data_IF_728995339989
#
_entry.id   IF_728995339989
#
_cell.length_a   1.000
_cell.length_b   1.000
_cell.length_c   1.000
_cell.angle_alpha   90.00
_cell.angle_beta   90.00
_cell.angle_gamma   90.00
#
_symmetry.space_group_name_H-M   'P 1'
#
loop_
_entity.id
_entity.type
_entity.pdbx_description
1 polymer ?
#
# COMPACT_ATOMS: atom_id res chain seq x y z
N UNK A 1 26.80 -9.64 -2.77
CA UNK A 1 25.68 -8.52 -2.90
C UNK A 1 24.68 -9.01 -2.90
N UNK A 2 23.92 -9.02 -1.49
CA UNK A 2 22.92 -9.14 -0.96
C UNK A 2 21.44 -8.32 -1.62
N UNK A 3 20.60 -8.88 -2.03
CA UNK A 3 19.65 -7.98 -2.48
C UNK A 3 18.31 -7.47 -1.42
N UNK A 4 17.97 -7.01 -1.49
CA UNK A 4 16.69 -6.89 0.23
C UNK A 4 15.37 -5.48 -0.94
N UNK A 5 14.42 -6.37 -0.66
CA UNK A 5 13.04 -5.51 -0.81
C UNK A 5 12.83 -4.83 -0.16
N UNK A 6 12.10 -3.30 -0.36
CA UNK A 6 11.95 -2.65 0.95
C UNK A 6 10.47 -2.25 0.39
N UNK A 7 9.61 -2.88 0.92
CA UNK A 7 8.08 -2.32 0.72
C UNK A 7 7.62 -1.24 1.91
N UNK A 8 7.63 0.01 1.22
CA UNK A 8 7.14 1.38 1.67
C UNK A 8 5.34 1.38 1.80
N UNK A 9 4.36 0.69 3.02
CA UNK A 9 3.29 0.40 3.24
C UNK A 9 2.65 2.03 3.22
N UNK A 10 2.60 2.99 2.51
CA UNK A 10 1.95 3.79 2.40
C UNK A 10 0.46 3.70 2.99
N UNK A 11 -0.35 4.45 3.84
CA UNK A 11 -1.40 3.58 4.22
C UNK A 11 -2.60 3.93 3.50
N UNK A 12 -3.52 3.04 3.28
CA UNK A 12 -4.55 2.67 2.18
C UNK A 12 -4.27 2.37 1.00
N UNK A 13 -3.38 2.43 0.34
CA UNK A 13 -2.70 2.30 -0.78
C UNK A 13 -2.26 0.34 -1.59
N UNK A 14 -3.23 -0.41 -0.94
CA UNK A 14 -3.58 -1.63 -1.43
C UNK A 14 -2.33 -2.46 0.10
N UNK A 15 -1.69 -1.66 0.73
CA UNK A 15 0.17 -2.46 1.31
C UNK A 15 -0.01 -4.41 1.74
N UNK A 16 -1.43 -4.07 2.13
CA UNK A 16 -1.68 -5.40 2.78
C UNK A 16 -1.70 -6.18 1.74
N UNK A 17 -2.43 -6.41 0.24
CA UNK A 17 -2.22 -7.26 -0.42
C UNK A 17 -0.97 -7.64 -0.81
N UNK A 18 0.08 -6.50 -1.11
CA UNK A 18 1.15 -6.68 -1.76
C UNK A 18 2.24 -7.37 -0.61
N UNK A 19 2.04 -7.08 0.81
CA UNK A 19 2.78 -8.01 1.91
C UNK A 19 2.07 -9.24 1.95
N UNK A 20 0.80 -9.50 1.59
CA UNK A 20 0.40 -11.00 1.44
C UNK A 20 0.82 -11.43 0.23
N UNK A 21 1.01 -10.82 -1.00
CA UNK A 21 2.15 -11.31 -2.01
C UNK A 21 3.63 -11.37 -1.60
N UNK A 22 4.15 -10.91 -0.91
CA UNK A 22 5.28 -11.03 -0.28
C UNK A 22 5.33 -12.28 0.70
N UNK A 23 4.95 -12.23 1.73
CA UNK A 23 4.64 -12.98 2.40
C UNK A 23 4.30 -14.81 1.65
N UNK A 24 3.63 -14.97 0.76
CA UNK A 24 3.51 -15.88 -0.25
C UNK A 24 4.87 -15.83 -0.90
N UNK A 25 5.31 -15.31 -1.15
CA UNK A 25 6.28 -15.19 -2.04
C UNK A 25 7.80 -15.73 -1.79
N UNK A 26 8.02 -15.50 -0.26
CA UNK A 26 9.17 -15.68 0.06
C UNK A 26 9.07 -16.22 1.17
N UNK A 27 8.27 -16.53 2.15
CA UNK A 27 7.94 -17.24 3.17
C UNK A 27 8.60 -16.59 4.52
N UNK A 28 9.26 -17.38 5.23
CA UNK A 28 10.12 -16.75 5.96
C UNK A 28 11.37 -15.74 6.11
N UNK A 29 11.48 -15.64 4.76
CA UNK A 29 12.16 -14.70 4.02
C UNK A 29 11.90 -13.03 4.10
N UNK A 30 10.13 -12.93 4.13
CA UNK A 30 9.45 -11.69 4.53
C UNK A 30 9.28 -11.29 6.05
N UNK A 31 9.67 -10.48 6.12
CA UNK A 31 9.52 -9.33 7.57
C UNK A 31 8.11 -9.14 7.51
N UNK A 32 6.83 -8.31 7.83
CA UNK A 32 6.16 -8.00 8.50
C UNK A 32 6.47 -6.78 9.69
N UNK A 33 7.01 -5.64 9.54
CA UNK A 33 7.66 -4.84 10.57
C UNK A 33 6.52 -3.42 11.20
N UNK A 34 6.46 -4.04 12.22
CA UNK A 34 5.07 -2.95 12.72
C UNK A 34 5.77 -2.45 14.43
N UNK A 35 6.96 -2.00 14.03
CA UNK A 35 7.76 -1.57 15.69
C UNK A 35 8.13 -0.09 15.27
N UNK A 36 6.92 0.89 14.25
CA UNK A 36 7.20 2.34 14.18
C UNK A 36 7.78 3.18 14.82
N UNK A 37 8.27 2.75 16.15
CA UNK A 37 8.97 3.99 16.99
C UNK A 37 10.28 3.42 16.34
N UNK A 38 10.76 2.26 16.55
CA UNK A 38 12.43 2.47 15.97
C UNK A 38 12.29 2.18 14.59
N UNK A 39 11.54 2.02 13.72
CA UNK A 39 11.72 2.78 12.37
C UNK A 39 11.66 4.20 12.33
N UNK A 40 10.91 4.93 12.83
CA UNK A 40 11.12 5.94 12.83
C UNK A 40 12.54 6.80 13.65
N UNK A 41 13.03 6.28 14.56
CA UNK A 41 13.78 6.65 15.35
C UNK A 41 15.41 5.88 15.29
N UNK A 42 15.39 5.38 14.46
CA UNK A 42 17.00 4.37 13.77
C UNK A 42 16.69 4.36 11.98
N UNK A 43 15.58 4.18 11.29
CA UNK A 43 15.52 4.04 10.18
C UNK A 43 16.71 3.21 9.67
N UNK A 44 17.42 3.45 8.87
CA UNK A 44 17.96 2.75 7.85
C UNK A 44 19.08 1.85 8.56
N UNK A 45 19.30 2.24 9.78
CA UNK A 45 20.58 1.77 10.95
C UNK A 45 19.67 0.08 11.25
N UNK A 46 18.47 0.34 11.92
CA UNK A 46 17.75 -0.45 12.51
C UNK A 46 17.59 -1.59 11.36
N UNK A 47 17.17 -1.27 10.16
CA UNK A 47 16.80 -2.21 9.33
C UNK A 47 18.21 -2.81 8.83
N UNK A 48 20.09 -2.35 8.77
CA UNK A 48 21.07 -3.07 8.76
C UNK A 48 20.74 -4.05 10.02
N UNK A 49 20.50 -3.86 11.02
CA UNK A 49 20.87 -4.54 12.30
C UNK A 49 19.85 -5.63 12.13
N UNK A 50 18.91 -5.60 11.27
CA UNK A 50 17.70 -6.56 11.34
C UNK A 50 18.35 -7.98 10.50
N UNK A 51 19.04 -7.06 8.95
CA UNK A 51 19.70 -8.00 8.10
C UNK A 51 21.06 -8.89 8.68
N UNK A 52 21.46 -8.22 9.84
CA UNK A 52 22.65 -8.52 10.22
C UNK A 52 22.21 -9.66 11.49
N UNK A 53 21.30 -9.49 12.02
CA UNK A 53 20.61 -10.47 12.66
C UNK A 53 19.63 -11.80 11.85
N UNK A 54 19.86 -11.60 10.82
CA UNK A 54 18.92 -12.68 10.23
C UNK A 54 19.29 -12.56 8.41
N UNK A 55 19.99 -13.32 8.55
CA UNK A 55 20.03 -13.19 6.72
C UNK A 55 19.44 -13.85 5.73
N UNK A 56 18.63 -14.61 6.22
CA UNK A 56 17.38 -15.11 5.56
C UNK A 56 16.20 -13.86 4.98
N UNK A 57 16.58 -13.16 5.46
CA UNK A 57 15.65 -11.54 5.52
C UNK A 57 15.78 -11.58 4.14
N UNK A 58 14.53 -11.26 3.22
CA UNK A 58 14.45 -10.71 1.90
C UNK A 58 13.32 -9.81 1.29
N UNK A 59 12.91 -9.88 1.96
CA UNK A 59 11.76 -8.76 1.80
C UNK A 59 11.32 -8.16 3.42
N UNK A 60 11.24 -6.69 3.59
CA UNK A 60 11.19 -6.11 4.65
C UNK A 60 9.77 -4.92 4.12
N UNK A 61 8.50 -5.06 4.93
CA UNK A 61 7.50 -3.47 4.78
C UNK A 61 7.21 -3.44 6.04
N UNK A 62 7.18 -1.86 5.91
CA UNK A 62 6.97 -1.10 7.17
C UNK A 62 5.98 0.16 6.78
N UNK A 63 5.18 0.83 7.49
CA UNK A 63 4.54 2.22 7.43
C UNK A 63 5.66 3.20 8.03
N UNK A 64 6.64 3.27 8.05
CA UNK A 64 7.74 4.17 7.96
C UNK A 64 9.11 3.70 7.41
N UNK A 65 8.99 3.40 6.36
CA UNK A 65 10.21 2.87 5.55
C UNK A 65 10.83 4.40 5.65
N UNK A 66 12.28 4.09 5.50
CA UNK A 66 13.41 5.54 5.81
C UNK A 66 13.50 5.79 4.42
N UNK A 67 13.24 6.99 4.08
CA UNK A 67 13.68 7.29 2.95
C UNK A 67 14.72 7.09 2.10
N UNK A 68 16.19 8.01 3.38
CA UNK A 68 17.47 7.68 2.79
C UNK A 68 18.37 6.46 3.27
N UNK A 69 17.81 5.79 3.05
CA UNK A 69 18.53 3.95 2.69
C UNK A 69 19.34 4.04 1.78
N UNK A 70 20.60 3.79 1.93
CA UNK A 70 21.48 3.57 0.87
C UNK A 70 21.98 2.22 0.67
N UNK A 71 22.42 2.21 -0.05
CA UNK A 71 23.19 0.86 -0.77
C UNK A 71 24.62 0.28 0.18
N UNK A 72 24.75 -0.97 0.46
CA UNK A 72 26.06 -0.83 1.29
C UNK A 72 27.11 -1.35 -0.12
N UNK A 73 28.87 -2.07 0.47
CA UNK A 73 29.12 -2.59 -0.33
C UNK A 73 28.96 -3.79 -0.33
N UNK A 74 27.57 -4.23 0.54
CA UNK A 74 26.92 -5.57 1.26
C UNK A 74 25.68 -6.22 0.78
N UNK A 75 24.79 -4.41 0.64
CA UNK A 75 23.60 -5.00 0.64
C UNK A 75 23.12 -3.73 -0.60
N UNK A 76 22.41 -4.65 -1.36
CA UNK A 76 21.39 -3.18 -2.60
C UNK A 76 19.94 -3.31 -2.23
N UNK A 77 19.25 -2.27 -2.04
CA UNK A 77 17.89 -2.43 -1.69
C UNK A 77 17.06 -2.06 -2.60
N UNK A 78 15.78 -2.59 -2.74
CA UNK A 78 14.94 -2.33 -3.85
C UNK A 78 13.75 -1.63 -3.38
N UNK A 79 13.14 -0.58 -3.39
CA UNK A 79 12.77 0.58 -2.66
C UNK A 79 11.57 0.02 -3.35
N UNK A 80 9.81 -0.35 -2.70
CA UNK A 80 8.50 -0.57 -3.36
C UNK A 80 7.31 0.39 -2.61
N UNK A 81 6.94 1.20 -3.28
CA UNK A 81 6.06 2.11 -3.21
C UNK A 81 4.20 1.86 -4.09
N UNK A 82 3.29 1.88 -3.51
CA UNK A 82 1.93 1.82 -4.23
C UNK A 82 1.79 3.32 -4.10
N UNK A 83 1.35 3.94 -4.87
CA UNK A 83 0.39 5.12 -5.03
C UNK A 83 -0.87 4.89 -5.28
N UNK A 84 -1.75 6.36 -4.49
CA UNK A 84 -3.42 5.60 -5.30
C UNK A 84 -4.05 7.53 -5.43
N UNK A 85 -4.93 7.91 -6.11
CA UNK A 85 -5.32 8.87 -6.28
C UNK A 85 -5.90 9.41 -5.17
N UNK A 86 -5.92 10.61 -4.75
CA UNK A 86 -5.68 11.08 -3.11
C UNK A 86 -7.51 10.80 -2.98
N UNK A 87 -8.00 11.18 -3.89
CA UNK A 87 -9.59 10.86 -3.44
C UNK A 87 -10.16 10.01 -3.51
N UNK A 88 -9.89 9.09 -4.13
CA UNK A 88 -10.11 7.22 -3.73
C UNK A 88 -9.27 7.06 -2.89
N UNK A 89 -8.42 7.41 -2.42
CA UNK A 89 -7.37 6.71 -0.91
C UNK A 89 -8.16 7.48 0.44
N UNK A 90 -9.12 9.17 0.35
CA UNK A 90 -9.58 9.41 1.49
C UNK A 90 -10.80 8.39 1.20
N UNK A 91 -11.22 8.27 0.62
CA UNK A 91 -12.47 7.57 0.99
C UNK A 91 -12.47 6.12 1.49
N UNK A 92 -11.21 5.34 0.84
CA UNK A 92 -10.28 4.02 1.68
C UNK A 92 -10.08 4.43 3.04
N UNK A 93 -9.98 5.01 3.30
CA UNK A 93 -9.47 5.49 4.25
C UNK A 93 -10.96 5.99 5.84
N UNK A 94 -11.78 6.43 5.40
CA UNK A 94 -12.61 6.45 5.82
C UNK A 94 -13.28 5.13 6.01
N UNK A 95 -13.23 4.23 4.76
CA UNK A 95 -14.16 2.87 5.04
C UNK A 95 -13.47 1.90 5.54
N UNK A 96 -12.17 2.03 5.71
CA UNK A 96 -11.23 1.40 6.70
C UNK A 96 -11.24 1.84 8.21
N UNK A 97 -11.51 3.19 8.76
CA UNK A 97 -11.65 3.64 10.30
C UNK A 97 -12.72 3.35 10.91
N UNK A 98 -13.95 2.84 9.96
CA UNK A 98 -15.08 2.81 10.08
C UNK A 98 -14.93 1.09 10.97
N UNK A 99 -14.49 0.41 9.98
CA UNK A 99 -14.74 -1.03 10.47
C UNK A 99 -13.71 -1.63 11.28
N UNK A 100 -12.73 -0.72 11.31
CA UNK A 100 -11.13 -0.92 12.33
C UNK A 100 -12.12 -1.09 13.91
N UNK A 101 -11.38 -2.34 14.75
CA UNK A 101 -11.48 -2.71 15.95
C UNK A 101 -10.62 -2.21 16.37
N UNK A 102 -10.17 -0.68 16.68
CA UNK A 102 -9.07 -0.45 17.45
C UNK A 102 -9.94 1.52 17.95
N UNK A 103 -9.08 1.89 19.34
CA UNK A 103 -9.65 3.03 19.53
C UNK A 103 -8.65 3.80 19.20
N UNK A 104 -8.65 4.74 18.29
CA UNK A 104 -7.29 5.47 17.26
C UNK A 104 -8.45 6.55 17.27
N UNK A 105 -8.25 7.88 17.50
CA UNK A 105 -8.83 8.81 17.27
C UNK A 105 -9.94 9.04 15.65
N UNK A 106 -8.91 8.58 14.59
CA UNK A 106 -9.74 8.11 13.61
C UNK A 106 -10.76 6.98 13.59
N UNK A 107 -10.64 6.24 13.97
CA UNK A 107 -11.22 4.94 13.96
C UNK A 107 -12.74 5.26 14.89
N UNK A 108 -13.01 6.21 16.17
CA UNK A 108 -13.59 6.56 17.15
C UNK A 108 -14.48 7.22 16.18
N UNK A 109 -13.83 8.43 15.62
CA UNK A 109 -14.30 9.63 14.39
C UNK A 109 -15.47 9.10 13.33
N UNK A 110 -14.27 8.05 12.61
CA UNK A 110 -15.29 7.28 11.19
C UNK A 110 -16.54 6.67 11.99
N UNK A 111 -16.47 6.33 13.08
CA UNK A 111 -17.73 5.15 13.46
C UNK A 111 -18.72 6.07 13.65
N UNK A 112 -18.39 7.28 14.20
CA UNK A 112 -19.57 8.52 14.99
C UNK A 112 -19.87 9.12 13.63
N UNK A 113 -19.30 9.71 13.19
CA UNK A 113 -19.22 10.73 11.33
C UNK A 113 -19.87 9.89 10.69
N UNK A 114 -20.56 10.67 9.80
CA UNK A 114 -20.89 10.00 8.42
C UNK A 114 -19.27 10.45 7.37
N UNK A 115 -19.44 10.34 6.33
CA UNK A 115 -18.15 10.32 5.24
C UNK A 115 -17.66 11.97 5.22
N UNK A 116 -19.00 12.76 4.98
CA UNK A 116 -18.72 14.50 4.72
C UNK A 116 -18.17 14.76 6.35
N UNK A 117 -18.74 14.83 7.25
CA UNK A 117 -18.78 15.26 8.55
C UNK A 117 -16.97 14.70 9.04
N UNK A 118 -16.77 13.38 8.98
CA UNK A 118 -15.68 12.93 9.26
C UNK A 118 -14.47 13.45 8.23
N UNK A 119 -14.18 13.82 6.56
CA UNK A 119 -13.21 14.25 5.96
C UNK A 119 -13.50 16.05 6.76
N UNK A 120 -14.54 16.98 7.10
CA UNK A 120 -14.70 17.86 7.34
C UNK A 120 -13.27 18.00 8.90
N UNK A 121 -13.88 16.91 9.95
CA UNK A 121 -13.09 16.94 10.90
C UNK A 121 -11.44 16.61 10.91
N UNK A 122 -11.00 16.05 9.71
CA UNK A 122 -9.89 15.45 9.12
C UNK A 122 -9.07 16.73 8.39
N UNK A 123 -9.83 17.94 8.07
CA UNK A 123 -9.35 18.46 7.49
C UNK A 123 -8.98 20.08 8.18
N UNK A 124 -9.33 19.62 9.99
CA UNK A 124 -8.60 20.07 11.02
C UNK A 124 -7.24 20.43 11.09
N UNK A 125 -6.68 21.51 11.47
CA UNK A 125 -5.03 21.48 11.89
C UNK A 125 -4.51 20.47 12.83
N UNK A 126 -5.57 20.63 13.83
CA UNK A 126 -5.19 19.70 15.23
C UNK A 126 -5.28 18.40 15.19
N UNK A 127 -6.05 17.86 13.86
CA UNK A 127 -6.04 16.32 13.30
C UNK A 127 -5.21 15.92 12.91
N UNK A 128 -4.81 15.00 13.34
CA UNK A 128 -3.40 13.82 12.37
C UNK A 128 -3.98 14.29 10.67
N UNK A 129 -2.75 14.57 9.52
CA UNK A 129 -2.46 15.00 8.35
C UNK A 129 -2.96 13.44 7.55
N UNK A 130 -3.61 12.38 8.08
CA UNK A 130 -3.96 11.23 7.79
C UNK A 130 -4.68 11.02 6.02
N UNK A 131 -5.45 12.47 5.51
CA UNK A 131 -6.04 12.36 4.46
C UNK A 131 -5.56 14.22 4.02
N UNK A 132 -4.16 14.58 4.29
CA UNK A 132 -3.72 16.09 3.66
C UNK A 132 -2.78 15.48 3.23
N UNK A 133 -2.14 15.45 1.68
CA UNK A 133 -1.29 15.57 1.55
C UNK A 133 -0.07 14.45 1.69
N UNK A 134 -1.07 12.80 2.36
CA UNK A 134 -0.32 12.19 3.07
C UNK A 134 0.86 11.57 2.02
N UNK A 135 0.84 11.28 1.10
CA UNK A 135 1.56 10.06 0.38
C UNK A 135 2.76 11.09 -0.37
N UNK A 136 2.70 12.25 -0.45
CA UNK A 136 3.87 13.48 -0.63
C UNK A 136 4.77 13.54 0.86
N UNK A 137 3.76 13.45 2.19
CA UNK A 137 4.53 14.01 3.41
C UNK A 137 5.46 12.00 3.28
N UNK A 138 5.23 11.13 2.84
CA UNK A 138 5.39 9.80 3.35
C UNK A 138 6.33 9.60 1.90
N UNK A 139 6.52 9.80 0.99
CA UNK A 139 7.47 9.88 -0.07
C UNK A 139 8.54 11.40 -0.01
N UNK A 140 8.53 12.05 1.03
CA UNK A 140 9.16 13.26 1.63
C UNK A 140 10.23 12.63 2.36
N UNK A 141 10.16 11.04 3.37
CA UNK A 141 10.99 10.97 4.38
C UNK A 141 10.24 11.88 5.69
N UNK A 142 9.02 12.13 5.70
CA UNK A 142 8.69 13.17 6.77
C UNK A 142 7.22 13.24 7.05
N UNK A 143 7.29 12.42 8.39
CA UNK A 143 6.02 12.28 9.29
C UNK A 143 5.83 13.29 10.49
N UNK A 144 6.02 14.92 10.15
CA UNK A 144 5.85 15.67 11.11
C UNK A 144 5.46 15.42 12.78
N UNK A 145 6.51 15.29 13.12
CA UNK A 145 5.87 15.08 14.95
C UNK A 145 4.58 15.77 15.85
N UNK A 146 4.32 17.31 14.62
CA UNK A 146 3.38 18.11 14.67
C UNK A 146 2.35 17.56 13.74
N UNK A 147 1.24 17.57 14.17
CA UNK A 147 -0.16 17.79 13.02
C UNK A 147 -0.48 19.09 12.39
N UNK A 148 -0.09 20.08 12.75
CA UNK A 148 -0.28 21.60 12.49
C UNK A 148 0.32 22.18 11.25
N UNK A 149 1.82 21.51 10.71
CA UNK A 149 2.63 22.03 9.89
C UNK A 149 2.08 21.11 8.48
N UNK A 150 1.72 22.27 7.82
CA UNK A 150 1.11 21.72 6.43
C UNK A 150 2.30 21.62 5.50
N UNK A 151 2.08 20.46 4.69
CA UNK A 151 3.11 20.13 3.83
C UNK A 151 3.23 21.17 2.54
N UNK A 152 4.45 21.56 2.45
CA UNK A 152 5.52 22.75 2.09
C UNK A 152 5.66 22.45 0.99
N UNK A 153 6.21 23.35 0.01
CA UNK A 153 6.82 23.02 -1.20
C UNK A 153 8.18 21.68 -1.38
N UNK A 154 9.04 22.19 -0.21
CA UNK A 154 10.33 21.13 0.60
C UNK A 154 10.10 19.76 0.10
N UNK A 155 8.65 19.60 0.73
CA UNK A 155 7.96 18.14 0.53
C UNK A 155 7.56 17.41 -0.35
N UNK A 156 7.30 17.97 -1.23
CA UNK A 156 6.63 17.65 -2.70
C UNK A 156 8.38 17.53 -3.70
N UNK A 157 9.25 18.51 -3.27
CA UNK A 157 9.67 18.32 -4.29
C UNK A 157 11.21 17.00 -3.81
N UNK A 158 11.14 16.33 -2.17
CA UNK A 158 11.55 15.23 -1.81
C UNK A 158 10.85 14.40 -2.18
N UNK A 159 9.66 14.05 -2.22
CA UNK A 159 8.23 13.14 -2.74
C UNK A 159 9.09 13.03 -4.54
N UNK A 160 9.26 13.63 -5.28
CA UNK A 160 9.45 13.75 -6.53
C UNK A 160 10.66 13.35 -6.66
N UNK A 161 11.98 13.76 -5.54
CA UNK A 161 13.21 12.68 -6.39
C UNK A 161 13.11 11.69 -6.00
N UNK A 162 12.48 11.16 -4.59
CA UNK A 162 12.04 9.98 -3.95
C UNK A 162 11.38 8.97 -5.48
N UNK A 163 10.68 9.60 -6.41
CA UNK A 163 9.54 9.03 -7.06
C UNK A 163 10.79 8.72 -8.68
N UNK A 164 11.65 9.67 -8.89
CA UNK A 164 12.50 9.44 -9.71
C UNK A 164 13.72 8.65 -9.57
N UNK A 165 14.47 8.41 -8.31
CA UNK A 165 15.10 7.31 -7.98
C UNK A 165 14.53 5.97 -7.93
N UNK A 166 13.05 5.66 -7.39
CA UNK A 166 12.50 4.68 -7.07
C UNK A 166 12.11 4.04 -8.17
N UNK A 167 12.53 2.71 -8.53
CA UNK A 167 12.26 2.02 -10.04
C UNK A 167 10.47 1.47 -9.62
N UNK A 168 10.55 1.07 -8.47
CA UNK A 168 9.36 0.22 -8.25
C UNK A 168 8.17 0.36 -7.75
N UNK A 169 7.69 2.02 -7.91
CA UNK A 169 6.37 2.61 -8.25
C UNK A 169 5.05 2.15 -8.75
N UNK A 170 4.15 1.36 -8.09
CA UNK A 170 2.88 1.38 -8.76
C UNK A 170 1.86 2.42 -8.60
N UNK A 171 0.76 1.56 -9.17
CA UNK A 171 -0.67 2.55 -9.25
C UNK A 171 -1.42 1.81 -8.67
N UNK A 172 -2.73 2.00 -7.87
CA UNK A 172 -3.31 1.26 -6.85
C UNK A 172 -4.93 0.72 -7.83
N UNK A 173 -4.85 2.11 -8.71
CA UNK A 173 -6.19 1.52 -9.68
C UNK A 173 -5.75 0.66 -11.29
N UNK A 174 -4.79 0.52 -11.11
CA UNK A 174 -3.92 -0.33 -12.36
C UNK A 174 -2.92 -1.56 -11.71
N UNK A 175 -3.55 -2.12 -10.50
CA UNK A 175 -2.75 -3.11 -9.47
C UNK A 175 -2.15 -4.32 -10.04
N UNK A 176 -2.82 -5.23 -11.15
CA UNK A 176 -2.11 -6.73 -12.12
C UNK A 176 -0.90 -5.24 -12.62
N UNK A 177 -1.42 -4.22 -13.29
CA UNK A 177 -0.03 -4.19 -14.01
C UNK A 177 1.02 -3.62 -13.19
N UNK A 178 0.85 -2.78 -11.77
CA UNK A 178 2.03 -3.00 -10.84
C UNK A 178 2.74 -3.83 -10.61
N UNK A 179 1.78 -4.80 -10.22
CA UNK A 179 2.93 -6.27 -10.09
C UNK A 179 3.58 -6.79 -11.49
N UNK A 180 2.75 -6.27 -12.59
CA UNK A 180 4.08 -7.07 -13.71
C UNK A 180 5.35 -6.29 -13.90
N UNK A 181 4.46 -4.89 -13.14
CA UNK A 181 6.56 -3.98 -13.32
C UNK A 181 7.21 -4.20 -12.51
N UNK A 182 6.88 -4.14 -11.04
CA UNK A 182 7.72 -4.48 -10.46
C UNK A 182 8.72 -6.19 -10.63
N UNK A 183 7.23 -7.03 -11.00
CA UNK A 183 8.02 -8.40 -10.92
C UNK A 183 9.66 -8.14 -12.42
N UNK A 184 8.66 -7.15 -12.91
CA UNK A 184 9.96 -7.17 -14.24
C UNK A 184 11.19 -6.54 -13.71
N UNK A 185 11.19 -5.50 -13.24
CA UNK A 185 12.31 -4.57 -12.30
C UNK A 185 13.06 -5.47 -11.99
N UNK A 186 12.73 -6.68 -10.77
CA UNK A 186 13.14 -6.80 -10.01
C UNK A 186 13.87 -8.49 -10.47
N UNK A 187 13.22 -8.77 -11.34
CA UNK A 187 13.30 -10.71 -11.27
C UNK A 187 14.67 -10.76 -11.76
N UNK A 188 15.51 -9.90 -12.44
CA UNK A 188 17.21 -10.39 -12.34
C UNK A 188 17.59 -10.74 -11.13
N UNK A 189 16.97 -9.84 -9.81
CA UNK A 189 18.05 -10.12 -8.53
C UNK A 189 17.20 -10.99 -7.96
N UNK A 190 15.79 -11.21 -8.15
CA UNK A 190 14.65 -11.71 -7.13
C UNK A 190 13.92 -13.29 -8.30
N UNK A 191 14.91 -14.00 -8.93
CA UNK A 191 14.32 -15.14 -9.91
C UNK A 191 13.14 -15.51 -9.20
N UNK A 192 12.66 -16.10 -8.12
CA UNK A 192 11.24 -16.49 -8.04
C UNK A 192 10.25 -15.55 -7.70
N UNK A 193 10.46 -14.43 -7.82
CA UNK A 193 9.59 -13.41 -7.56
C UNK A 193 8.13 -13.42 -8.37
N UNK A 194 6.93 -13.76 -7.67
CA UNK A 194 6.02 -13.66 -8.45
C UNK A 194 4.98 -13.24 -7.45
N UNK A 195 4.42 -12.09 -7.42
CA UNK A 195 3.62 -11.02 -6.98
C UNK A 195 2.03 -11.41 -7.88
N UNK A 196 1.36 -12.78 -8.10
CA UNK A 196 0.38 -13.07 -8.10
C UNK A 196 -0.75 -12.91 -6.62
N UNK A 197 -1.64 -12.43 -6.95
CA UNK A 197 -2.36 -12.15 -5.70
C UNK A 197 -3.97 -12.71 -5.46
N UNK A 198 -4.47 -12.70 -4.62
CA UNK A 198 -5.68 -12.43 -4.42
C UNK A 198 -6.26 -11.47 -3.58
N UNK A 199 -7.08 -10.51 -4.08
CA UNK A 199 -7.77 -9.53 -3.08
C UNK A 199 -8.26 -9.37 -1.70
N UNK A 200 -7.08 -9.07 -1.17
CA UNK A 200 -7.63 -9.06 0.34
C UNK A 200 -8.63 -8.20 1.19
N UNK A 201 -8.99 -7.31 0.19
CA UNK A 201 -9.83 -6.13 1.17
C UNK A 201 -10.98 -5.30 -0.40
N UNK A 202 -11.37 -6.52 -1.07
CA UNK A 202 -11.99 -5.81 -1.89
C UNK A 202 -13.49 -5.74 -1.42
N UNK A 203 -14.07 -4.75 -1.36
CA UNK A 203 -15.59 -4.29 -1.08
C UNK A 203 -16.58 -4.28 -2.13
N UNK A 204 -16.39 -5.39 -2.92
CA UNK A 204 -18.07 -5.99 -3.55
C UNK A 204 -18.09 -5.70 -5.39
N UNK A 205 -18.13 -6.32 -5.42
CA UNK A 205 -18.59 -6.23 -7.09
C UNK A 205 -18.86 -4.67 -7.57
N UNK A 206 -19.87 -3.88 -7.32
CA UNK A 206 -20.19 -2.85 -6.96
C UNK A 206 -18.94 -1.98 -7.70
N UNK A 207 -17.46 -1.87 -7.48
CA UNK A 207 -16.30 -1.14 -7.44
C UNK A 207 -15.89 -1.35 -9.06
N UNK A 208 -16.42 -2.38 -9.72
CA UNK A 208 -15.87 -2.77 -11.18
C UNK A 208 -16.83 -2.44 -12.38
N UNK A 209 -17.79 -1.76 -11.83
CA UNK A 209 -19.04 -1.29 -12.81
C UNK A 209 -18.96 0.14 -12.94
N UNK A 210 -18.29 1.36 -13.04
CA UNK A 210 -17.89 2.52 -12.78
C UNK A 210 -16.56 2.94 -12.85
N UNK A 211 -16.19 3.93 -13.83
CA UNK A 211 -14.58 4.41 -13.95
C UNK A 211 -14.03 5.04 -13.33
N UNK A 212 -12.77 5.13 -13.00
CA UNK A 212 -11.98 5.81 -12.20
C UNK A 212 -12.61 7.43 -11.65
N UNK A 213 -12.93 7.83 -12.88
CA UNK A 213 -13.57 9.36 -13.24
C UNK A 213 -14.77 9.51 -12.00
N UNK A 214 -16.24 8.23 -12.26
CA UNK A 214 -16.88 8.52 -11.50
C UNK A 214 -17.28 8.14 -10.52
N UNK A 215 -16.32 7.29 -10.00
CA UNK A 215 -15.85 6.87 -8.36
C UNK A 215 -15.59 8.31 -7.90
N UNK A 216 -14.74 9.07 -8.78
CA UNK A 216 -13.95 10.25 -8.08
C UNK A 216 -15.27 10.96 -7.70
N UNK A 217 -16.03 11.51 -9.06
CA UNK A 217 -16.77 12.42 -9.16
C UNK A 217 -18.44 11.88 -7.94
N UNK A 218 -18.63 11.04 -7.60
CA UNK A 218 -19.56 10.51 -6.74
C UNK A 218 -18.80 10.93 -5.06
N UNK A 219 -17.75 10.48 -4.80
CA UNK A 219 -17.13 11.38 -3.39
C UNK A 219 -16.86 12.88 -3.55
N UNK A 220 -16.62 13.47 -4.90
CA UNK A 220 -16.47 15.00 -4.93
C UNK A 220 -17.86 15.28 -4.32
N UNK A 221 -18.71 14.50 -5.42
CA UNK A 221 -20.31 15.01 -4.93
C UNK A 221 -20.58 15.10 -3.57
N UNK A 222 -20.23 13.80 -3.05
CA UNK A 222 -21.10 13.29 -1.46
C UNK A 222 -19.84 14.74 -0.30
N UNK A 223 -18.81 15.42 -0.61
CA UNK A 223 -17.89 16.43 -0.05
C UNK A 223 -18.81 17.88 0.11
N UNK A 224 -19.56 17.70 -1.23
CA UNK A 224 -20.52 18.98 -1.42
C UNK A 224 -19.34 20.36 -1.63
N UNK A 225 -19.87 21.26 -0.39
CA UNK A 225 -18.76 22.67 -0.09
C UNK A 225 -17.65 22.48 0.30
N UNK A 226 -16.93 20.82 0.97
CA UNK A 226 -15.43 20.97 1.29
C UNK A 226 -14.51 20.83 0.18
N UNK A 227 -15.39 20.16 -1.06
CA UNK A 227 -14.45 19.65 -2.14
C UNK A 227 -13.08 20.89 -2.68
N UNK A 228 -13.42 21.90 -2.40
CA UNK A 228 -12.11 23.19 -2.79
C UNK A 228 -11.10 23.00 -1.51
N UNK A 229 -11.51 22.90 -0.64
CA UNK A 229 -10.53 22.43 0.57
C UNK A 229 -10.04 21.19 0.83
N UNK A 230 -10.50 20.25 -0.13
CA UNK A 230 -10.39 18.90 0.19
C UNK A 230 -8.93 18.68 -0.72
N UNK A 231 -9.57 19.11 -2.55
CA UNK A 231 -8.45 19.54 -3.13
C UNK A 231 -7.35 20.64 -2.85
N UNK A 232 -7.42 21.58 -2.40
CA UNK A 232 -6.10 22.52 -1.96
C UNK A 232 -4.97 21.97 -1.29
N UNK A 233 -5.34 21.13 0.28
CA UNK A 233 -5.03 20.25 1.42
C UNK A 233 -4.47 19.04 0.59
N UNK A 234 -4.69 18.75 -0.38
CA UNK A 234 -4.30 17.64 -1.22
C UNK A 234 -3.69 17.91 -2.48
N UNK A 235 -3.41 18.97 -2.78
CA UNK A 235 -2.79 19.28 -3.67
C UNK A 235 -1.27 18.92 -4.60
N UNK A 236 -0.44 18.63 -3.46
CA UNK A 236 0.92 18.21 -3.76
C UNK A 236 0.59 16.33 -3.79
N UNK A 237 -0.39 15.69 -3.26
CA UNK A 237 -1.03 14.55 -3.29
C UNK A 237 -1.39 14.40 -5.00
N UNK A 238 -2.56 15.30 -5.66
CA UNK A 238 -2.88 14.96 -6.88
C UNK A 238 -1.71 15.13 -8.00
N UNK A 239 -0.41 16.22 -7.74
CA UNK A 239 0.55 16.84 -8.78
C UNK A 239 1.23 15.40 -8.39
N UNK A 240 1.76 14.77 -7.36
CA UNK A 240 2.58 13.53 -7.02
C UNK A 240 2.12 12.27 -7.65
N UNK A 241 0.47 12.59 -7.81
CA UNK A 241 -0.45 11.36 -8.43
C UNK A 241 -0.25 11.22 -9.75
N UNK A 242 -0.38 12.08 -10.04
CA UNK A 242 -0.36 12.49 -11.96
C UNK A 242 1.08 12.18 -12.56
N UNK A 243 2.18 12.96 -11.85
CA UNK A 243 3.57 12.90 -12.17
C UNK A 243 4.19 11.21 -12.09
N UNK A 244 3.50 10.70 -10.65
CA UNK A 244 4.26 8.69 -10.94
C UNK A 244 3.17 8.04 -11.93
N UNK A 245 1.76 8.57 -12.33
CA UNK A 245 0.88 7.76 -13.51
C UNK A 245 1.49 7.99 -14.41
N UNK A 246 2.04 9.52 -14.98
CA UNK A 246 3.42 9.34 -15.78
C UNK A 246 4.33 8.64 -16.08
N UNK A 247 4.99 8.79 -14.68
CA UNK A 247 6.43 7.77 -14.94
C UNK A 247 6.04 6.24 -15.19
N UNK A 248 5.09 5.70 -14.53
CA UNK A 248 4.38 4.23 -14.66
C UNK A 248 3.83 4.17 -15.58
N UNK A 249 3.88 4.78 -16.44
CA UNK A 249 3.06 4.44 -17.94
C UNK A 249 3.93 4.58 -18.93
N UNK A 250 4.84 5.11 -18.92
CA UNK A 250 6.38 5.30 -19.55
C UNK A 250 7.36 4.01 -19.32
N UNK A 251 7.02 3.11 -17.67
CA UNK A 251 7.80 2.46 -17.43
C UNK A 251 7.20 0.85 -17.85
N UNK A 252 5.54 1.07 -18.42
CA UNK A 252 5.38 -0.15 -18.80
C UNK A 252 5.41 -0.30 -20.22
N UNK A 253 5.39 0.76 -20.98
CA UNK A 253 5.58 0.80 -22.49
C UNK A 253 7.19 0.12 -22.67
N UNK A 254 7.85 0.25 -21.76
CA UNK A 254 9.23 -0.42 -22.28
C UNK A 254 9.33 -2.11 -21.74
N UNK A 255 8.23 -2.42 -21.49
CA UNK A 255 8.02 -3.58 -21.07
C UNK A 255 7.60 -4.18 -22.13
N UNK A 256 8.67 -5.55 -22.69
CA UNK A 256 8.55 -6.09 -23.74
C UNK A 256 7.26 -7.00 -23.85
N UNK A 257 6.59 -7.56 -24.94
CA UNK A 257 5.40 -7.69 -24.51
C UNK A 257 4.14 -8.16 -23.31
N UNK A 258 4.03 -6.61 -23.03
CA UNK A 258 3.50 -6.72 -22.07
C UNK A 258 1.78 -6.91 -21.82
N UNK A 259 1.06 -6.74 -23.04
CA UNK A 259 0.20 -7.48 -23.00
C UNK A 259 -0.51 -9.10 -22.72
N UNK A 260 1.20 -10.00 -22.75
CA UNK A 260 1.04 -11.16 -23.23
C UNK A 260 1.35 -11.12 -21.43
N UNK A 261 2.19 -10.48 -21.32
CA UNK A 261 2.68 -10.72 -19.29
C UNK A 261 1.58 -10.41 -18.41
N UNK A 262 0.54 -9.18 -18.94
CA UNK A 262 -0.36 -9.26 -18.24
C UNK A 262 -1.39 -10.28 -18.21
N UNK A 263 -1.56 -10.58 -19.43
CA UNK A 263 -2.57 -11.82 -19.60
C UNK A 263 -2.15 -12.87 -18.81
N UNK A 264 -0.79 -13.66 -18.67
CA UNK A 264 -0.35 -14.49 -17.74
C UNK A 264 -0.68 -14.58 -16.51
N UNK A 265 -0.11 -13.36 -15.71
CA UNK A 265 -0.24 -12.73 -14.39
C UNK A 265 -1.25 -13.00 -14.31
N UNK A 266 -2.64 -12.43 -15.31
CA UNK A 266 -3.79 -12.51 -14.88
C UNK A 266 -4.22 -13.98 -14.69
N UNK A 267 -4.02 -14.99 -15.60
CA UNK A 267 -4.17 -16.64 -15.50
C UNK A 267 -3.62 -17.35 -14.04
N UNK A 268 -2.32 -16.57 -13.44
CA UNK A 268 -1.55 -17.15 -12.40
C UNK A 268 -2.88 -16.84 -11.25
N UNK A 269 -3.12 -15.34 -11.06
CA UNK A 269 -4.06 -15.24 -10.04
C UNK A 269 -5.21 -15.67 -9.81
N UNK A 270 -6.12 -16.20 -11.29
CA UNK A 270 -7.36 -16.55 -11.50
C UNK A 270 -7.32 -17.91 -10.94
N UNK A 271 -5.96 -18.74 -11.17
CA UNK A 271 -5.63 -20.14 -10.97
C UNK A 271 -5.20 -19.75 -9.06
N UNK A 272 -4.85 -18.95 -8.43
CA UNK A 272 -4.76 -18.89 -7.07
C UNK A 272 -5.59 -18.32 -6.66
N UNK A 273 -6.80 -17.96 -6.78
CA UNK A 273 -7.93 -17.52 -6.17
C UNK A 273 -8.48 -18.90 -6.29
N UNK A 274 -8.80 -19.71 -7.15
CA UNK A 274 -9.88 -21.04 -7.17
C UNK A 274 -8.69 -22.01 -5.83
N UNK A 275 -7.68 -21.87 -5.77
CA UNK A 275 -6.79 -22.95 -5.15
C UNK A 275 -7.02 -22.48 -3.56
N UNK A 276 -7.01 -21.25 -3.23
CA UNK A 276 -7.25 -20.71 -2.19
C UNK A 276 -9.11 -20.98 -1.70
N UNK A 277 -9.66 -20.62 -2.77
CA UNK A 277 -11.10 -21.15 -2.45
C UNK A 277 -11.58 -22.32 -1.98
N UNK A 278 -10.61 -23.47 -2.35
CA UNK A 278 -10.60 -24.78 -2.62
C UNK A 278 -10.17 -25.06 -1.11
N UNK A 279 -8.85 -24.29 -0.06
CA UNK A 279 -8.57 -24.47 1.00
C UNK A 279 -9.18 -24.05 1.95
N UNK A 280 -9.81 -23.27 2.04
CA UNK A 280 -10.91 -22.84 2.70
C UNK A 280 -11.93 -23.20 2.76
N UNK A 281 -12.41 -24.12 1.93
CA UNK A 281 -13.78 -25.15 2.05
C UNK A 281 -13.46 -26.16 2.70
N UNK A 282 -11.94 -26.73 2.58
CA UNK A 282 -11.33 -27.86 3.16
C UNK A 282 -11.34 -27.60 4.82
N UNK A 283 -11.09 -26.84 5.17
CA UNK A 283 -10.45 -25.81 6.05
C UNK A 283 -11.78 -26.09 6.96
N UNK A 284 -12.68 -25.23 6.56
CA UNK A 284 -14.14 -25.13 7.13
C UNK A 284 -14.55 -26.78 7.17
N UNK A 285 -14.85 -27.77 6.18
CA UNK A 285 -15.04 -28.82 6.09
C UNK A 285 -14.28 -29.71 7.64
N UNK A 286 -13.00 -29.82 7.47
CA UNK A 286 -12.30 -30.12 8.90
C UNK A 286 -12.87 -29.53 10.27
N UNK A 287 -13.27 -28.11 10.52
CA UNK A 287 -13.35 -27.54 11.39
C UNK A 287 -14.71 -28.14 12.08
N UNK A 288 -15.41 -28.16 11.10
CA UNK A 288 -17.27 -29.08 10.90
C UNK A 288 -17.35 -30.38 11.50
N UNK A 289 -15.94 -31.06 11.15
CA UNK A 289 -15.84 -32.15 11.77
C UNK A 289 -15.28 -32.44 13.11
N UNK A 290 -14.32 -31.33 13.36
CA UNK A 290 -13.70 -31.57 14.63
C UNK A 290 -14.65 -30.78 15.82
N UNK A 291 -15.37 -29.83 15.55
CA UNK A 291 -17.04 -29.55 16.21
C UNK A 291 -17.87 -30.78 16.53
N UNK A 292 -17.88 -31.68 15.46
CA UNK A 292 -19.14 -32.47 15.49
C UNK A 292 -18.73 -33.70 16.68
N UNK A 293 -16.82 -33.55 16.38
CA UNK A 293 -16.84 -34.91 16.98
C UNK A 293 -16.57 -34.35 19.09
N UNK A 294 -15.84 -32.86 18.93
CA UNK A 294 -16.35 -32.34 20.80
C UNK A 294 -17.66 -32.75 20.87
N UNK A 295 -18.57 -32.36 20.23
CA UNK A 295 -20.02 -32.48 20.48
C UNK A 295 -20.66 -33.78 21.24
N UNK A 296 -19.53 -35.21 20.48
CA UNK A 296 -20.57 -36.18 20.86
C UNK A 296 -19.21 -36.92 22.39
N UNK A 297 -18.54 -36.29 22.26
CA UNK A 297 -17.70 -36.89 23.39
C UNK A 297 -18.35 -36.03 24.81
N UNK A 298 -18.83 -35.01 25.11
CA UNK A 298 -19.35 -34.40 25.96
C UNK A 298 -20.84 -35.33 26.12
#
# INVERSE_FOLDING_TARGET
>A
MRHVLLHGHVFKNAGTTLDWALQRCFGDGFVDHRRDDLMRSQGGKHIMEMLEADESIVAISSHHMPRDIVDTDQVSFHPIYMLRHPILRIRSVYDFERKQEAQTPGAQAAKRMDFREYVDWRMQPKVAPTIRNFQTRYLAGRLPPRFEKMADFDYFELAMQTLHQVRCVGIVEQYDASMVLIENTVRKRFKAINLAHVPQNVTGQQRAALSQEERIGRILDELGGLQAKVLEHNSFDMALYEASRHVFTRRLEDIPELSARLQKFRKRCTVLERQEKKSARERARQEKRDQAEANRGA
#
